data_IF_306618812772
#
_entry.id   IF_306618812772
#
_cell.length_a   1.000
_cell.length_b   1.000
_cell.length_c   1.000
_cell.angle_alpha   90.00
_cell.angle_beta   90.00
_cell.angle_gamma   90.00
#
_symmetry.space_group_name_H-M   'P 1'
#
loop_
_entity.id
_entity.type
_entity.pdbx_description
1 polymer ?
#
# COMPACT_ATOMS: atom_id res chain seq x y z
N UNK A 1 -48.30 121.05 50.61
CA UNK A 1 -47.22 120.49 49.77
C UNK A 1 -47.29 119.05 51.00
N UNK A 2 -48.17 118.26 50.41
CA UNK A 2 -48.47 117.36 50.99
C UNK A 2 -49.08 116.04 50.01
N UNK A 3 -48.48 115.21 49.29
CA UNK A 3 -48.97 114.17 48.31
C UNK A 3 -47.55 113.90 47.37
N UNK A 4 -46.99 112.87 47.79
CA UNK A 4 -46.32 112.31 46.68
C UNK A 4 -45.27 111.00 47.04
N UNK A 5 -45.72 110.01 48.23
CA UNK A 5 -45.32 109.03 48.29
C UNK A 5 -46.18 108.00 48.88
N UNK A 6 -46.71 107.08 47.86
CA UNK A 6 -47.44 105.74 47.85
C UNK A 6 -46.91 105.34 46.41
N UNK A 7 -45.93 104.41 46.37
CA UNK A 7 -46.35 103.40 44.85
C UNK A 7 -44.78 102.95 45.21
N UNK A 8 -43.84 101.95 45.03
CA UNK A 8 -44.56 100.57 45.37
C UNK A 8 -43.53 99.69 45.76
N UNK A 9 -43.54 98.69 46.69
CA UNK A 9 -42.75 97.45 47.13
C UNK A 9 -43.24 96.15 46.87
N UNK A 10 -43.42 95.93 45.31
CA UNK A 10 -43.62 94.44 44.90
C UNK A 10 -42.14 93.95 44.57
N UNK A 11 -41.28 93.75 44.80
CA UNK A 11 -39.85 93.48 44.33
C UNK A 11 -39.94 92.51 44.64
N UNK A 12 -40.10 91.64 45.92
CA UNK A 12 -39.49 90.59 46.33
C UNK A 12 -40.72 89.73 45.49
N UNK A 13 -41.78 89.79 45.24
CA UNK A 13 -42.88 88.58 44.82
C UNK A 13 -42.75 88.45 43.31
N UNK A 14 -42.34 89.35 42.75
CA UNK A 14 -42.19 89.09 41.11
C UNK A 14 -40.37 87.91 40.93
N UNK A 15 -39.57 87.91 41.82
CA UNK A 15 -38.75 87.55 41.86
C UNK A 15 -39.03 86.04 42.01
N UNK A 16 -39.58 85.51 43.12
CA UNK A 16 -39.92 84.48 43.73
C UNK A 16 -40.85 83.79 42.61
N UNK A 17 -42.21 84.65 42.48
CA UNK A 17 -42.53 83.98 41.11
C UNK A 17 -42.12 83.35 39.87
N UNK A 18 -40.77 84.48 39.56
CA UNK A 18 -39.89 84.08 38.19
C UNK A 18 -38.99 82.58 38.75
N UNK A 19 -38.71 82.76 39.68
CA UNK A 19 -38.24 81.09 40.22
C UNK A 19 -38.68 80.17 40.02
N UNK A 20 -40.20 80.22 40.12
CA UNK A 20 -40.74 79.18 40.14
C UNK A 20 -40.99 78.82 39.32
N UNK A 21 -41.08 79.67 38.43
CA UNK A 21 -41.63 79.43 36.64
C UNK A 21 -40.13 78.73 35.47
N UNK A 22 -38.94 79.30 36.35
CA UNK A 22 -37.80 78.94 35.74
C UNK A 22 -37.45 77.46 36.12
N UNK A 23 -37.80 77.38 37.24
CA UNK A 23 -37.74 75.75 37.83
C UNK A 23 -38.74 74.88 37.03
N UNK A 24 -40.09 75.43 37.09
CA UNK A 24 -41.00 74.58 36.52
C UNK A 24 -40.63 74.00 34.58
N UNK A 25 -39.78 75.63 34.16
CA UNK A 25 -39.69 74.81 32.81
C UNK A 25 -38.23 73.98 32.87
N UNK A 26 -37.30 73.91 33.74
CA UNK A 26 -36.25 72.77 33.87
C UNK A 26 -36.87 71.82 33.86
N UNK A 27 -38.19 71.52 34.89
CA UNK A 27 -38.11 70.39 35.04
C UNK A 27 -39.10 69.31 34.10
N UNK A 28 -39.92 70.63 32.85
CA UNK A 28 -40.50 69.94 32.26
C UNK A 28 -39.48 69.57 31.05
N UNK A 29 -38.66 69.91 31.15
CA UNK A 29 -37.60 70.27 29.82
C UNK A 29 -36.52 68.69 30.19
N UNK A 30 -36.30 68.73 31.22
CA UNK A 30 -35.72 67.64 31.76
C UNK A 30 -36.62 66.40 31.14
N UNK A 31 -38.01 66.39 31.89
CA UNK A 31 -38.90 65.26 31.51
C UNK A 31 -39.06 65.25 30.19
N UNK A 32 -38.67 65.90 29.44
CA UNK A 32 -39.35 65.49 28.23
C UNK A 32 -37.96 64.97 27.18
N UNK A 33 -36.21 65.71 27.76
CA UNK A 33 -35.42 64.93 27.11
C UNK A 33 -35.47 63.22 27.52
N UNK A 34 -35.47 63.06 28.99
CA UNK A 34 -35.55 61.97 29.49
C UNK A 34 -37.02 61.08 28.78
N UNK A 35 -38.31 61.49 28.29
CA UNK A 35 -39.33 61.01 27.73
C UNK A 35 -39.14 60.66 26.37
N UNK A 36 -38.69 61.68 25.66
CA UNK A 36 -38.30 61.17 24.42
C UNK A 36 -37.07 60.51 23.41
N UNK A 37 -35.46 61.25 24.50
CA UNK A 37 -34.24 60.82 23.90
C UNK A 37 -33.74 59.63 24.40
N UNK A 38 -33.82 59.22 25.70
CA UNK A 38 -33.51 58.23 26.78
C UNK A 38 -34.48 56.74 26.25
N UNK A 39 -35.74 56.71 26.42
CA UNK A 39 -36.45 55.82 25.73
C UNK A 39 -36.17 55.14 23.94
N UNK A 40 -35.93 56.33 23.58
CA UNK A 40 -35.76 55.95 22.37
C UNK A 40 -34.43 55.06 21.49
N UNK A 41 -33.14 55.79 22.58
CA UNK A 41 -31.45 55.07 22.19
C UNK A 41 -31.54 53.61 23.34
N UNK A 42 -32.68 53.46 24.42
CA UNK A 42 -32.71 51.80 24.64
C UNK A 42 -33.11 50.97 23.74
N UNK A 43 -34.53 51.54 22.59
CA UNK A 43 -34.93 50.50 21.78
C UNK A 43 -33.90 50.84 20.78
N UNK A 44 -33.36 51.43 20.18
CA UNK A 44 -32.21 51.37 18.92
C UNK A 44 -30.93 50.61 19.28
N UNK A 45 -30.78 50.24 21.22
CA UNK A 45 -29.59 49.35 21.51
C UNK A 45 -30.65 48.05 21.79
N UNK A 46 -31.26 47.85 21.59
CA UNK A 46 -32.51 46.70 21.78
C UNK A 46 -32.32 46.09 20.07
N UNK A 47 -32.47 46.84 19.34
CA UNK A 47 -32.80 46.18 18.09
C UNK A 47 -31.39 45.92 17.52
N UNK A 48 -30.42 47.02 17.92
CA UNK A 48 -29.10 46.77 17.60
C UNK A 48 -28.61 45.33 17.87
N UNK A 49 -28.91 44.52 19.32
CA UNK A 49 -28.55 43.67 20.06
C UNK A 49 -29.29 42.18 19.17
N UNK A 50 -30.48 42.97 18.75
CA UNK A 50 -31.99 41.88 17.99
C UNK A 50 -31.12 41.81 16.73
N UNK A 51 -30.89 42.61 16.08
CA UNK A 51 -29.86 42.56 14.54
C UNK A 51 -29.02 42.01 14.55
N UNK A 52 -27.87 41.93 15.83
CA UNK A 52 -26.61 41.11 15.93
C UNK A 52 -26.92 39.63 15.95
N UNK A 53 -27.78 39.17 16.86
CA UNK A 53 -28.53 38.12 17.42
C UNK A 53 -28.75 37.08 15.98
N UNK A 54 -29.74 37.75 15.56
CA UNK A 54 -30.04 37.67 14.10
C UNK A 54 -29.04 37.17 13.43
N UNK A 55 -28.05 37.95 12.77
CA UNK A 55 -27.21 37.84 12.18
C UNK A 55 -25.97 36.59 12.61
N UNK A 56 -26.00 36.50 14.01
CA UNK A 56 -24.75 35.27 14.67
C UNK A 56 -25.43 33.94 14.38
N UNK A 57 -26.93 34.13 14.71
CA UNK A 57 -27.98 32.94 14.23
C UNK A 57 -27.77 32.36 12.76
N UNK A 58 -28.05 33.44 12.00
CA UNK A 58 -27.90 33.25 10.26
C UNK A 58 -26.26 32.82 10.41
N UNK A 59 -25.52 33.25 10.67
CA UNK A 59 -24.30 33.03 10.58
C UNK A 59 -24.07 31.44 10.67
N UNK A 60 -24.21 31.05 11.76
CA UNK A 60 -24.06 29.55 13.00
C UNK A 60 -24.50 28.49 11.71
N UNK A 61 -25.95 29.24 11.34
CA UNK A 61 -27.14 28.52 10.78
C UNK A 61 -26.20 28.28 8.93
N UNK A 62 -25.82 28.65 8.00
CA UNK A 62 -25.16 28.65 7.13
C UNK A 62 -23.95 28.04 7.69
N UNK A 63 -23.17 27.62 8.87
CA UNK A 63 -21.71 26.83 8.84
C UNK A 63 -22.33 25.98 8.98
N UNK A 64 -23.53 26.06 10.09
CA UNK A 64 -23.98 23.99 9.59
C UNK A 64 -24.36 23.94 8.71
N UNK A 65 -24.89 23.69 8.22
CA UNK A 65 -25.55 23.87 6.82
C UNK A 65 -24.10 23.42 5.69
N UNK A 66 -23.44 24.22 5.87
CA UNK A 66 -22.04 24.06 4.62
C UNK A 66 -21.47 22.89 5.16
N UNK A 67 -21.59 23.30 6.89
CA UNK A 67 -20.56 22.06 7.07
C UNK A 67 -21.10 20.20 7.31
N UNK A 68 -22.16 20.49 7.21
CA UNK A 68 -23.09 18.95 6.87
C UNK A 68 -23.19 19.15 5.12
N UNK A 69 -23.35 19.59 4.55
CA UNK A 69 -23.04 19.37 3.52
C UNK A 69 -21.96 19.10 2.29
N UNK A 70 -20.70 19.77 3.45
CA UNK A 70 -19.11 18.99 2.97
C UNK A 70 -18.80 17.16 3.25
N UNK A 71 -19.62 16.96 4.68
CA UNK A 71 -19.74 16.26 5.38
C UNK A 71 -20.48 15.37 4.27
N UNK A 72 -21.73 15.53 4.09
CA UNK A 72 -22.53 14.23 2.82
C UNK A 72 -21.77 14.11 1.35
N UNK A 73 -21.44 15.13 1.03
CA UNK A 73 -20.45 15.44 -0.12
C UNK A 73 -19.02 14.04 0.38
N UNK A 74 -18.50 14.25 1.16
CA UNK A 74 -17.52 13.20 1.20
C UNK A 74 -17.58 12.03 1.58
N UNK A 75 -19.24 11.70 2.30
CA UNK A 75 -19.51 10.28 2.02
C UNK A 75 -20.21 9.71 0.97
N UNK A 76 -21.05 10.77 0.18
CA UNK A 76 -21.76 10.05 -1.00
C UNK A 76 -20.40 10.08 -2.66
N UNK A 77 -19.23 10.45 -2.28
CA UNK A 77 -17.80 10.47 -3.35
C UNK A 77 -17.56 9.23 -2.79
N UNK A 78 -17.84 8.24 -3.58
CA UNK A 78 -16.82 6.82 -3.42
C UNK A 78 -15.35 7.46 -4.40
N UNK A 79 -14.54 7.28 -4.13
CA UNK A 79 -13.20 7.23 -4.71
C UNK A 79 -12.89 5.73 -5.57
N UNK A 80 -13.55 5.56 -7.19
CA UNK A 80 -13.69 4.20 -7.52
C UNK A 80 -11.95 4.40 -8.21
N UNK A 81 -11.14 3.83 -8.46
CA UNK A 81 -9.97 3.27 -8.78
C UNK A 81 -10.24 3.90 -10.76
N UNK A 82 -9.84 4.63 -10.75
CA UNK A 82 -10.26 4.88 -12.53
C UNK A 82 -8.75 3.94 -13.32
N UNK A 83 -9.52 3.69 -14.20
CA UNK A 83 -8.81 2.69 -15.64
C UNK A 83 -8.11 4.08 -16.17
N UNK A 84 -7.04 3.29 -16.56
CA UNK A 84 -5.47 3.77 -17.10
C UNK A 84 -4.14 4.30 -16.84
N UNK A 85 -3.03 4.89 -17.03
CA UNK A 85 -1.89 5.45 -16.60
C UNK A 85 -0.95 4.28 -16.54
N UNK A 86 0.48 5.40 -16.18
CA UNK A 86 1.66 4.29 -15.75
C UNK A 86 1.60 4.79 -14.12
N UNK A 87 1.89 3.28 -13.69
CA UNK A 87 2.83 3.03 -12.35
C UNK A 87 3.83 2.23 -12.54
N UNK A 88 5.06 3.71 -11.59
CA UNK A 88 5.99 3.29 -11.54
C UNK A 88 6.48 2.97 -10.80
N UNK A 89 7.27 2.02 -10.51
CA UNK A 89 7.65 1.56 -8.58
C UNK A 89 8.97 1.59 -8.56
N UNK A 90 9.63 2.01 -8.01
CA UNK A 90 11.18 2.28 -7.86
C UNK A 90 12.11 0.90 -6.65
N UNK A 91 13.01 0.19 -7.21
CA UNK A 91 13.51 -0.21 -5.98
C UNK A 91 15.05 -0.68 -6.13
N UNK A 92 15.84 -1.02 -5.07
CA UNK A 92 17.45 -1.13 -5.57
C UNK A 92 17.57 -2.15 -5.66
N UNK A 93 18.34 -2.27 -6.60
CA UNK A 93 19.13 -3.40 -7.15
C UNK A 93 19.11 -3.81 -9.09
N UNK A 94 19.20 -5.48 -9.53
CA UNK A 94 19.00 -5.32 -10.81
C UNK A 94 18.43 -6.66 -10.85
N UNK A 95 18.06 -6.63 -12.57
CA UNK A 95 17.23 -8.04 -12.44
C UNK A 95 18.40 -8.31 -13.63
N UNK A 96 18.24 -9.70 -13.26
CA UNK A 96 19.69 -10.95 -13.81
C UNK A 96 18.68 -11.62 -14.55
N UNK A 97 17.63 -11.79 -14.55
CA UNK A 97 17.10 -13.32 -15.44
C UNK A 97 15.20 -13.26 -15.07
N UNK A 98 14.80 -12.89 -16.50
CA UNK A 98 13.50 -12.62 -16.90
C UNK A 98 12.36 -14.13 -16.92
N UNK A 99 13.56 -15.23 -16.79
CA UNK A 99 12.85 -16.45 -16.74
C UNK A 99 12.91 -17.08 -15.72
N UNK A 100 11.20 -17.54 -15.30
CA UNK A 100 11.25 -17.66 -13.56
C UNK A 100 12.26 -19.08 -13.29
N UNK A 101 12.35 -19.56 -14.39
CA UNK A 101 13.68 -20.95 -14.05
C UNK A 101 14.49 -20.84 -13.99
N UNK A 102 15.21 -19.80 -13.70
CA UNK A 102 16.88 -19.07 -13.71
C UNK A 102 16.28 -18.15 -12.49
N UNK A 103 15.10 -17.72 -11.65
CA UNK A 103 14.92 -16.17 -10.80
C UNK A 103 16.10 -16.76 -9.85
N UNK A 104 16.93 -15.85 -9.46
CA UNK A 104 17.88 -15.62 -8.37
C UNK A 104 17.52 -14.98 -7.22
N UNK A 105 16.69 -13.87 -7.46
CA UNK A 105 16.57 -12.77 -6.55
C UNK A 105 15.07 -12.26 -6.62
N UNK A 106 14.67 -11.60 -5.29
CA UNK A 106 13.49 -11.09 -5.23
C UNK A 106 13.25 -10.54 -6.45
N UNK A 107 13.88 -9.52 -7.34
CA UNK A 107 13.69 -8.61 -8.43
C UNK A 107 12.94 -9.02 -9.76
N UNK A 108 13.95 -10.50 -9.58
CA UNK A 108 13.59 -11.33 -10.62
C UNK A 108 11.63 -12.30 -10.78
N UNK A 109 11.90 -12.63 -9.15
CA UNK A 109 10.62 -12.89 -8.65
C UNK A 109 9.47 -11.87 -9.01
N UNK A 110 10.00 -10.79 -8.98
CA UNK A 110 8.98 -9.84 -8.69
C UNK A 110 7.71 -9.64 -10.44
N UNK A 111 9.42 -9.60 -11.44
CA UNK A 111 8.55 -9.73 -12.97
C UNK A 111 8.12 -10.83 -13.24
N UNK A 112 8.11 -12.10 -12.80
CA UNK A 112 7.83 -13.66 -12.75
C UNK A 112 6.44 -13.51 -12.37
N UNK A 113 6.28 -12.80 -10.88
CA UNK A 113 4.99 -13.15 -10.41
C UNK A 113 3.93 -11.67 -10.98
N UNK A 114 4.40 -10.62 -12.30
CA UNK A 114 3.99 -10.03 -13.10
C UNK A 114 3.17 -10.34 -14.36
N UNK A 115 4.09 -11.35 -14.75
CA UNK A 115 4.10 -12.18 -16.51
C UNK A 115 3.72 -12.99 -16.13
N UNK A 116 3.63 -14.39 -14.98
CA UNK A 116 3.24 -15.62 -15.22
C UNK A 116 2.70 -15.70 -14.18
N UNK A 117 1.48 -16.92 -13.96
CA UNK A 117 1.09 -17.42 -12.59
C UNK A 117 1.34 -18.80 -12.67
N UNK A 118 1.29 -19.14 -11.60
CA UNK A 118 1.07 -21.06 -10.71
C UNK A 118 -0.05 -21.18 -11.08
N UNK A 119 -0.03 -22.57 -10.49
CA UNK A 119 -1.33 -23.18 -10.88
C UNK A 119 -2.03 -22.81 -9.19
N UNK A 120 -1.50 -22.26 -8.20
CA UNK A 120 -2.00 -21.80 -6.94
C UNK A 120 -1.52 -20.27 -6.96
N UNK A 121 -1.93 -19.77 -5.44
CA UNK A 121 -1.35 -18.61 -5.27
C UNK A 121 -2.11 -18.15 -3.80
N UNK A 122 -1.25 -17.26 -3.42
CA UNK A 122 -1.66 -16.71 -2.13
C UNK A 122 -2.75 -15.60 -2.72
N UNK A 123 -3.85 -15.23 -1.54
CA UNK A 123 -4.88 -14.01 -1.64
C UNK A 123 -4.15 -12.85 -0.73
N UNK A 124 -5.17 -11.72 -0.34
CA UNK A 124 -4.69 -11.12 -0.08
C UNK A 124 -5.14 -11.08 1.72
N UNK A 125 -5.44 -12.24 2.28
CA UNK A 125 -5.44 -13.01 3.67
C UNK A 125 -4.02 -14.15 3.87
N UNK A 126 -3.45 -14.41 2.77
CA UNK A 126 -2.39 -15.24 2.64
C UNK A 126 -2.51 -16.51 3.25
N UNK A 127 -3.97 -16.61 2.15
CA UNK A 127 -4.53 -18.25 2.37
C UNK A 127 -3.96 -18.94 0.54
N UNK A 128 -3.39 -19.73 0.97
CA UNK A 128 -3.31 -20.24 -0.56
C UNK A 128 -4.61 -20.71 -1.24
N UNK A 129 -4.91 -20.35 -2.17
CA UNK A 129 -5.93 -20.77 -3.42
C UNK A 129 -5.60 -20.52 -4.82
N UNK A 130 -6.25 -21.52 -5.55
CA UNK A 130 -6.16 -21.81 -6.76
C UNK A 130 -6.01 -20.57 -7.77
N UNK A 131 -4.96 -20.35 -8.85
CA UNK A 131 -4.80 -19.65 -9.87
C UNK A 131 -5.16 -20.48 -11.02
N UNK A 132 -4.00 -20.62 -11.90
CA UNK A 132 -4.08 -21.40 -12.92
C UNK A 132 -4.89 -22.93 -12.99
N UNK A 133 -5.17 -23.73 -11.34
CA UNK A 133 -5.76 -24.25 -11.30
C UNK A 133 -7.53 -23.87 -10.73
N UNK A 134 -8.61 -24.58 -10.94
CA UNK A 134 -9.77 -24.63 -10.70
C UNK A 134 -9.86 -25.37 -9.39
N UNK A 135 -9.30 -26.30 -9.21
CA UNK A 135 -9.64 -27.17 -7.75
C UNK A 135 -8.36 -28.43 -7.75
N UNK A 136 -8.12 -28.75 -6.88
CA UNK A 136 -7.46 -30.40 -6.40
C UNK A 136 -7.95 -31.71 -5.39
N UNK A 137 -7.84 -32.27 -6.04
CA UNK A 137 -7.98 -33.57 -5.43
C UNK A 137 -6.61 -34.23 -4.89
N UNK A 138 -6.42 -34.71 -3.77
CA UNK A 138 -5.27 -35.30 -2.47
C UNK A 138 -5.91 -37.37 -2.75
N UNK A 139 -5.81 -38.09 -3.15
CA UNK A 139 -5.30 -39.53 -3.00
C UNK A 139 -5.40 -39.75 -1.62
N UNK A 140 -5.52 -41.19 -1.00
CA UNK A 140 -5.67 -41.56 0.67
C UNK A 140 -4.41 -41.80 0.63
N UNK A 141 -3.36 -42.22 0.29
CA UNK A 141 -1.84 -42.07 0.38
C UNK A 141 -1.12 -40.83 0.18
N UNK A 142 -1.75 -39.90 -0.20
CA UNK A 142 -1.26 -38.55 -0.06
C UNK A 142 -0.09 -38.19 -0.77
N UNK A 143 0.27 -39.21 -1.92
CA UNK A 143 1.41 -39.18 -2.60
C UNK A 143 0.90 -38.52 -4.50
N UNK A 144 -0.28 -38.86 -4.76
CA UNK A 144 -0.88 -38.45 -6.03
C UNK A 144 -1.75 -37.16 -5.73
N UNK A 145 -1.71 -36.10 -6.64
CA UNK A 145 -2.37 -34.62 -6.43
C UNK A 145 -3.16 -34.93 -8.41
N UNK A 146 -4.08 -34.50 -8.40
CA UNK A 146 -4.95 -34.15 -9.42
C UNK A 146 -5.28 -33.37 -9.30
N UNK A 147 -4.97 -32.37 -10.16
CA UNK A 147 -4.92 -30.81 -10.47
C UNK A 147 -5.98 -30.74 -11.53
N UNK A 148 -7.55 -29.93 -11.56
CA UNK A 148 -8.29 -29.44 -12.61
C UNK A 148 -8.09 -28.54 -13.24
N UNK A 149 -7.02 -27.79 -14.19
CA UNK A 149 -6.49 -26.67 -14.53
C UNK A 149 -7.68 -25.83 -15.62
N UNK A 150 -7.93 -24.61 -15.15
CA UNK A 150 -8.86 -23.28 -16.19
C UNK A 150 -8.66 -23.92 -17.31
N UNK A 151 -10.48 -23.88 -17.91
CA UNK A 151 -10.28 -23.70 -19.42
C UNK A 151 -10.68 -22.73 -20.26
N UNK A 152 -10.23 -20.93 -19.38
CA UNK A 152 -10.62 -19.84 -19.99
C UNK A 152 -9.30 -18.98 -20.14
N UNK A 153 -8.21 -19.67 -19.61
CA UNK A 153 -6.74 -18.90 -19.77
C UNK A 153 -6.17 -19.14 -20.95
N UNK A 154 -5.89 -17.80 -20.87
CA UNK A 154 -4.94 -17.55 -22.84
C UNK A 154 -3.35 -16.82 -22.58
N UNK A 155 -2.36 -17.32 -23.26
CA UNK A 155 -0.91 -17.23 -22.95
C UNK A 155 -1.26 -15.81 -23.38
N UNK A 156 -0.52 -14.75 -23.78
CA UNK A 156 -0.32 -13.16 -24.00
C UNK A 156 -0.31 -13.19 -25.45
N UNK A 157 0.48 -14.07 -25.73
CA UNK A 157 0.55 -14.51 -27.66
C UNK A 157 -1.27 -14.79 -28.33
N UNK A 158 -1.99 -15.34 -26.93
CA UNK A 158 -3.62 -15.85 -27.54
C UNK A 158 -3.81 -17.36 -27.70
N UNK A 159 -3.04 -18.30 -27.44
CA UNK A 159 -2.91 -19.37 -27.18
C UNK A 159 -3.65 -19.88 -25.65
N UNK A 160 -4.45 -21.16 -26.07
CA UNK A 160 -4.97 -21.97 -24.55
C UNK A 160 -3.75 -22.12 -23.58
N UNK A 161 -3.65 -21.88 -22.56
CA UNK A 161 -3.06 -23.05 -21.52
C UNK A 161 -4.16 -24.64 -21.32
N UNK A 162 -3.07 -25.12 -21.22
CA UNK A 162 -3.68 -26.36 -21.24
C UNK A 162 -2.44 -27.24 -20.17
N UNK A 163 -2.34 -28.78 -20.13
CA UNK A 163 -2.00 -29.83 -18.94
C UNK A 163 -0.38 -29.82 -19.80
N UNK A 164 -0.47 -29.47 -21.17
CA UNK A 164 0.90 -30.00 -21.58
C UNK A 164 2.03 -28.56 -21.31
N UNK A 165 1.84 -27.39 -20.97
CA UNK A 165 2.05 -26.51 -19.94
C UNK A 165 2.58 -26.77 -19.51
N UNK A 166 1.94 -27.30 -17.90
CA UNK A 166 2.94 -27.69 -17.03
C UNK A 166 3.48 -28.92 -16.70
N UNK A 167 3.28 -30.38 -17.75
CA UNK A 167 4.04 -31.24 -17.88
C UNK A 167 5.50 -30.30 -18.43
N UNK A 168 5.27 -29.79 -19.79
CA UNK A 168 6.69 -29.34 -20.16
C UNK A 168 7.48 -28.18 -19.04
N UNK A 169 6.89 -27.65 -18.60
CA UNK A 169 7.63 -26.43 -17.69
C UNK A 169 8.19 -27.85 -16.45
N UNK A 170 7.46 -28.73 -15.76
CA UNK A 170 7.66 -29.30 -14.39
C UNK A 170 9.29 -30.51 -15.46
N UNK A 171 8.81 -31.04 -16.69
CA UNK A 171 9.79 -31.87 -17.23
C UNK A 171 11.56 -30.77 -17.27
N UNK A 172 10.88 -29.25 -17.91
CA UNK A 172 12.25 -28.54 -18.05
C UNK A 172 12.89 -28.68 -16.56
N UNK A 173 12.04 -28.06 -15.17
CA UNK A 173 13.12 -28.07 -14.06
C UNK A 173 13.46 -29.11 -13.84
N UNK A 174 13.20 -30.41 -14.14
CA UNK A 174 13.73 -31.65 -13.46
C UNK A 174 15.17 -31.91 -14.09
N UNK A 175 15.03 -31.35 -15.67
CA UNK A 175 16.22 -31.92 -16.60
C UNK A 175 17.06 -30.75 -16.24
N UNK A 176 18.72 -31.76 -15.85
CA UNK A 176 19.81 -31.29 -15.19
C UNK A 176 20.74 -30.09 -16.59
N UNK A 177 20.44 -30.28 -17.59
CA UNK A 177 21.40 -29.09 -18.54
C UNK A 177 19.92 -28.08 -18.49
N UNK A 178 18.83 -27.97 -18.04
CA UNK A 178 18.36 -26.57 -18.02
C UNK A 178 19.00 -25.71 -16.43
N UNK A 179 19.47 -26.29 -15.72
CA UNK A 179 20.22 -25.55 -14.39
C UNK A 179 19.28 -24.80 -13.91
N UNK A 180 18.11 -25.43 -13.84
CA UNK A 180 17.13 -24.55 -13.40
C UNK A 180 17.06 -24.48 -11.79
N UNK A 181 16.76 -22.94 -10.91
CA UNK A 181 17.19 -22.68 -9.28
C UNK A 181 16.21 -23.58 -8.95
N UNK A 182 14.45 -24.15 -9.37
CA UNK A 182 13.80 -25.29 -8.51
C UNK A 182 14.55 -26.52 -8.90
N UNK A 183 15.29 -26.74 -9.86
CA UNK A 183 15.63 -28.36 -9.51
C UNK A 183 15.76 -29.25 -8.38
N UNK A 184 16.52 -28.79 -7.21
CA UNK A 184 16.35 -29.59 -6.29
C UNK A 184 15.17 -29.94 -5.56
N UNK A 185 13.99 -28.82 -5.62
CA UNK A 185 13.03 -29.28 -5.22
C UNK A 185 11.81 -29.81 -5.52
N UNK A 186 11.87 -30.40 -7.01
CA UNK A 186 11.13 -31.14 -7.79
C UNK A 186 11.57 -32.26 -8.54
N UNK A 187 12.62 -32.98 -7.71
CA UNK A 187 13.27 -33.86 -8.20
C UNK A 187 13.06 -35.08 -7.82
N UNK A 188 12.51 -35.97 -8.66
CA UNK A 188 11.61 -37.81 -8.28
C UNK A 188 10.03 -37.33 -8.73
N UNK A 189 9.43 -36.16 -8.38
CA UNK A 189 8.02 -35.76 -8.42
C UNK A 189 8.02 -36.28 -10.46
N UNK A 190 6.73 -37.18 -10.78
CA UNK A 190 6.34 -37.39 -11.75
C UNK A 190 5.15 -36.63 -11.67
N UNK A 191 5.31 -36.29 -13.38
CA UNK A 191 3.76 -35.15 -14.18
C UNK A 191 3.28 -35.83 -15.21
N UNK A 192 1.93 -35.78 -15.41
CA UNK A 192 1.46 -36.39 -17.02
C UNK A 192 0.17 -35.63 -16.72
N UNK A 193 -0.33 -35.38 -18.30
CA UNK A 193 -1.37 -34.68 -18.21
C UNK A 193 -2.53 -36.18 -18.47
N UNK A 194 -3.72 -36.04 -17.77
CA UNK A 194 -4.57 -36.90 -17.51
C UNK A 194 -5.36 -36.52 -18.83
N UNK A 195 -5.90 -35.03 -18.88
CA UNK A 195 -6.27 -35.11 -20.28
C UNK A 195 -5.84 -33.54 -20.73
N UNK A 196 -6.77 -32.73 -21.11
CA UNK A 196 -6.09 -31.02 -21.58
C UNK A 196 -6.65 -30.13 -20.56
N UNK A 197 -7.03 -30.81 -20.24
CA UNK A 197 -7.42 -29.80 -18.34
C UNK A 197 -6.71 -30.31 -16.79
N UNK A 198 -6.70 -31.12 -17.01
CA UNK A 198 -6.47 -32.32 -15.83
C UNK A 198 -4.65 -32.57 -15.98
N UNK A 199 -4.13 -32.49 -14.44
CA UNK A 199 -2.53 -32.87 -14.27
C UNK A 199 -2.31 -33.92 -13.21
N UNK A 200 -2.07 -34.86 -13.32
CA UNK A 200 -1.48 -35.79 -12.26
C UNK A 200 -0.01 -35.40 -11.76
N UNK A 201 0.17 -35.47 -10.29
CA UNK A 201 1.69 -34.93 -9.99
C UNK A 201 1.17 -36.39 -9.31
N UNK A 202 2.61 -36.94 -9.04
CA UNK A 202 2.85 -38.53 -8.06
C UNK A 202 4.27 -38.10 -7.48
N UNK A 203 4.09 -38.25 -5.93
CA UNK A 203 5.44 -37.44 -5.07
C UNK A 203 6.25 -38.69 -4.94
N UNK A 204 7.71 -39.01 -4.99
CA UNK A 204 7.40 -40.06 -3.92
C UNK A 204 7.71 -40.93 -2.44
N UNK A 205 7.07 -39.39 -1.89
CA UNK A 205 6.43 -39.73 -0.55
C UNK A 205 5.64 -38.67 -0.58
N UNK A 206 5.05 -38.99 0.66
CA UNK A 206 4.06 -38.11 1.44
C UNK A 206 4.32 -36.96 1.67
N UNK A 207 4.10 -35.85 1.12
CA UNK A 207 4.55 -34.31 1.61
C UNK A 207 3.53 -33.24 1.83
N UNK A 208 2.93 -33.12 2.70
CA UNK A 208 1.73 -31.80 3.14
C UNK A 208 1.82 -31.00 2.70
N UNK A 209 2.92 -30.09 2.46
CA UNK A 209 3.38 -28.85 2.08
C UNK A 209 3.00 -28.42 0.79
N UNK A 210 3.29 -29.94 -0.25
CA UNK A 210 3.32 -29.99 -1.75
C UNK A 210 2.31 -28.89 -2.83
N UNK A 211 1.25 -28.73 -2.13
CA UNK A 211 0.45 -27.84 -2.85
C UNK A 211 0.33 -26.75 -3.36
N UNK A 212 1.86 -25.83 -1.96
CA UNK A 212 2.27 -24.34 -2.04
C UNK A 212 3.59 -24.45 -2.64
N UNK A 213 3.77 -25.76 -3.62
CA UNK A 213 4.59 -25.93 -4.41
C UNK A 213 4.33 -25.38 -5.46
N UNK A 214 2.93 -25.56 -5.76
CA UNK A 214 1.97 -25.43 -7.36
C UNK A 214 1.86 -24.19 -7.65
N UNK A 215 2.51 -22.98 -6.62
CA UNK A 215 2.72 -21.83 -7.17
C UNK A 215 3.97 -21.50 -8.01
N UNK A 216 4.66 -22.68 -8.49
CA UNK A 216 5.61 -22.63 -9.73
C UNK A 216 5.32 -21.47 -10.62
N UNK A 217 5.75 -21.17 -11.33
CA UNK A 217 5.19 -20.06 -13.08
C UNK A 217 5.47 -21.00 -13.45
N UNK A 218 4.36 -21.62 -14.72
CA UNK A 218 4.20 -22.26 -15.64
C UNK A 218 4.63 -21.33 -17.11
N UNK A 219 5.35 -22.06 -18.14
CA UNK A 219 5.94 -21.47 -19.06
C UNK A 219 4.97 -22.47 -20.31
N UNK A 220 4.81 -21.64 -21.40
CA UNK A 220 3.98 -22.09 -22.27
C UNK A 220 5.00 -23.34 -23.22
N UNK A 221 4.12 -24.44 -23.23
CA UNK A 221 5.36 -25.58 -24.23
C UNK A 221 5.08 -25.27 -25.50
N UNK A 222 3.97 -24.65 -26.28
CA UNK A 222 4.27 -24.41 -27.41
C UNK A 222 5.51 -22.85 -27.89
N UNK A 223 6.04 -22.44 -27.19
CA UNK A 223 6.99 -21.81 -27.40
C UNK A 223 8.85 -22.39 -26.90
N UNK A 224 8.22 -23.44 -25.46
CA UNK A 224 9.94 -23.54 -24.77
C UNK A 224 9.68 -25.66 -25.58
N UNK A 225 9.07 -26.01 -25.46
CA UNK A 225 9.26 -27.45 -25.94
C UNK A 225 10.20 -27.99 -26.67
N UNK A 226 10.75 -27.13 -27.99
CA UNK A 226 11.31 -27.59 -28.94
C UNK A 226 12.74 -26.86 -28.88
N UNK A 227 12.99 -25.47 -27.32
CA UNK A 227 14.55 -25.59 -27.19
C UNK A 227 15.05 -26.63 -26.50
N UNK A 228 16.51 -26.51 -26.83
CA UNK A 228 17.44 -27.55 -26.03
C UNK A 228 17.39 -26.79 -24.60
N UNK A 229 16.95 -27.79 -23.85
CA UNK A 229 17.26 -27.06 -22.30
C UNK A 229 18.72 -26.88 -21.55
N UNK A 230 19.80 -26.96 -22.72
CA UNK A 230 21.32 -26.10 -22.40
C UNK A 230 20.92 -24.59 -22.82
N UNK A 231 19.87 -24.51 -23.77
CA UNK A 231 19.90 -22.78 -24.65
C UNK A 231 18.91 -22.74 -24.00
N UNK A 232 18.11 -22.50 -23.16
CA UNK A 232 16.56 -22.05 -22.65
C UNK A 232 16.81 -20.86 -21.92
N UNK A 233 18.07 -20.72 -21.29
CA UNK A 233 18.00 -19.17 -20.48
C UNK A 233 18.60 -18.34 -21.09
N UNK A 234 19.54 -18.91 -22.76
CA UNK A 234 20.00 -17.82 -23.61
C UNK A 234 19.06 -17.46 -24.52
N UNK A 235 17.78 -17.78 -24.84
CA UNK A 235 16.78 -17.56 -26.02
C UNK A 235 16.34 -17.03 -26.01
N UNK A 236 15.63 -16.66 -27.09
CA UNK A 236 14.69 -15.64 -27.24
C UNK A 236 13.31 -15.56 -26.17
N UNK A 237 12.83 -16.85 -25.54
CA UNK A 237 11.87 -16.63 -25.14
C UNK A 237 12.21 -16.29 -23.58
N UNK A 238 13.58 -16.63 -23.16
CA UNK A 238 13.97 -15.82 -21.62
C UNK A 238 14.19 -14.40 -21.81
N UNK A 239 14.23 -13.77 -23.04
CA UNK A 239 14.45 -12.27 -23.27
C UNK A 239 12.87 -11.72 -22.91
N UNK A 240 12.13 -12.23 -24.18
CA UNK A 240 10.70 -11.25 -24.01
C UNK A 240 10.21 -12.90 -23.87
N UNK A 241 9.51 -13.11 -22.33
CA UNK A 241 8.90 -13.92 -21.88
C UNK A 241 7.53 -13.75 -22.76
N UNK A 242 6.93 -14.97 -22.92
CA UNK A 242 5.25 -15.07 -22.96
C UNK A 242 4.67 -15.66 -21.87
N UNK A 243 3.35 -15.26 -20.68
CA UNK A 243 3.12 -15.25 -19.79
C UNK A 243 1.88 -15.85 -19.98
N UNK A 244 0.94 -15.96 -18.70
CA UNK A 244 -0.66 -15.83 -18.32
C UNK A 244 -0.86 -14.39 -17.41
N UNK A 245 0.28 -14.12 -17.20
CA UNK A 245 -0.26 -12.85 -15.80
C UNK A 245 -1.11 -11.52 -16.33
N UNK A 246 -1.17 -10.74 -15.41
CA UNK A 246 -1.73 -9.82 -15.34
C UNK A 246 -1.06 -8.45 -16.49
N UNK A 247 0.46 -8.60 -16.21
CA UNK A 247 1.30 -7.75 -16.99
C UNK A 247 1.73 -8.56 -18.22
N UNK A 248 1.56 -7.78 -19.55
CA UNK A 248 2.78 -8.43 -20.53
C UNK A 248 4.07 -7.60 -20.61
N UNK A 249 5.67 -8.23 -20.83
CA UNK A 249 6.48 -8.25 -20.88
C UNK A 249 6.78 -7.28 -22.16
N UNK A 250 7.15 -5.99 -22.13
CA UNK A 250 7.46 -5.37 -22.96
C UNK A 250 9.12 -4.87 -23.43
N UNK A 251 9.85 -4.68 -22.37
CA UNK A 251 10.96 -4.17 -22.68
C UNK A 251 11.79 -4.14 -21.33
N UNK A 252 13.33 -4.57 -21.61
CA UNK A 252 14.10 -4.25 -20.25
C UNK A 252 15.03 -3.27 -20.99
N UNK A 253 15.20 -1.63 -20.62
CA UNK A 253 15.98 -0.95 -20.93
C UNK A 253 17.01 -1.09 -19.70
N UNK A 254 18.45 -0.71 -20.17
CA UNK A 254 19.33 -0.24 -19.25
C UNK A 254 20.18 1.02 -19.51
N UNK A 255 20.20 2.20 -18.94
CA UNK A 255 20.70 3.76 -19.10
C UNK A 255 21.49 3.63 -18.62
N UNK A 256 22.69 4.60 -19.34
CA UNK A 256 23.90 5.22 -19.18
C UNK A 256 24.01 5.44 -17.44
N UNK A 257 23.40 5.08 -16.60
CA UNK A 257 23.66 5.32 -15.11
C UNK A 257 23.55 3.98 -14.81
N UNK A 258 23.48 2.64 -15.98
CA UNK A 258 23.45 1.22 -15.10
C UNK A 258 22.27 1.04 -14.58
N UNK A 259 21.27 2.23 -14.18
CA UNK A 259 19.63 1.72 -13.99
C UNK A 259 18.93 0.91 -14.84
N UNK A 260 18.00 -0.21 -14.53
CA UNK A 260 17.47 -0.70 -15.27
C UNK A 260 15.75 -0.28 -14.98
N UNK A 261 14.97 -0.27 -16.39
CA UNK A 261 13.91 -0.24 -16.45
C UNK A 261 12.84 -1.48 -17.13
N UNK A 262 12.29 -1.97 -16.38
CA UNK A 262 11.41 -3.17 -16.95
C UNK A 262 10.54 -2.85 -16.86
N UNK A 263 9.87 -2.59 -18.30
CA UNK A 263 8.16 -2.02 -18.72
C UNK A 263 7.15 -3.01 -19.37
N UNK A 264 6.26 -3.23 -18.90
CA UNK A 264 5.47 -3.96 -19.06
C UNK A 264 3.82 -2.81 -19.26
N UNK A 265 2.99 -3.94 -20.21
CA UNK A 265 1.68 -3.28 -20.71
C UNK A 265 0.79 -3.81 -20.01
N UNK A 266 -0.67 -3.47 -19.73
CA UNK A 266 -1.97 -5.05 -18.93
C UNK A 266 -2.07 -5.75 -20.49
N UNK A 267 -2.51 -7.01 -19.84
CA UNK A 267 -3.14 -8.01 -20.47
C UNK A 267 -4.55 -7.81 -20.20
N UNK A 268 -5.26 -7.71 -21.33
CA UNK A 268 -6.82 -7.03 -21.66
C UNK A 268 -7.11 -8.28 -21.10
N UNK A 269 -6.77 -9.52 -21.79
CA UNK A 269 -7.17 -10.90 -21.31
C UNK A 269 -7.44 -11.70 -20.12
N UNK A 270 -6.46 -11.20 -19.25
CA UNK A 270 -6.37 -11.69 -17.87
C UNK A 270 -7.75 -12.31 -17.49
N UNK A 271 -7.94 -13.47 -17.12
CA UNK A 271 -8.66 -14.17 -16.76
C UNK A 271 -9.33 -14.18 -15.48
N UNK A 272 -8.53 -13.46 -14.51
CA UNK A 272 -8.76 -12.63 -13.25
C UNK A 272 -9.35 -11.31 -13.53
N UNK A 273 -9.75 -10.35 -14.51
CA UNK A 273 -10.03 -9.48 -14.63
C UNK A 273 -8.94 -8.28 -15.37
N UNK A 274 -9.78 -7.53 -16.20
CA UNK A 274 -8.91 -6.63 -16.88
C UNK A 274 -7.65 -5.27 -15.62
N UNK A 275 -6.48 -5.67 -15.90
CA UNK A 275 -5.73 -4.71 -15.06
C UNK A 275 -6.03 -3.22 -15.07
N UNK A 276 -6.15 -2.56 -14.20
CA UNK A 276 -6.29 -1.19 -14.03
C UNK A 276 -5.22 0.10 -15.08
N UNK A 277 -4.26 -0.47 -14.54
CA UNK A 277 -3.32 0.37 -14.86
C UNK A 277 -2.60 -0.21 -16.82
N UNK A 278 -2.68 0.94 -17.58
CA UNK A 278 -2.15 0.52 -18.85
C UNK A 278 -0.56 0.23 -19.14
N UNK A 279 0.50 0.72 -18.05
CA UNK A 279 1.49 0.59 -17.91
C UNK A 279 1.70 0.45 -16.19
N UNK A 280 3.40 -0.66 -16.43
CA UNK A 280 3.87 -1.06 -14.79
C UNK A 280 5.15 -0.92 -15.22
N UNK A 281 5.75 0.37 -15.00
CA UNK A 281 7.45 0.10 -14.79
C UNK A 281 8.02 -0.28 -13.55
N UNK A 282 9.11 -0.99 -13.35
CA UNK A 282 10.25 -1.54 -12.04
C UNK A 282 11.29 -0.13 -12.75
N UNK A 283 11.74 0.63 -12.28
CA UNK A 283 12.65 0.92 -11.86
C UNK A 283 13.88 0.88 -10.81
N UNK A 284 14.92 0.01 -11.14
CA UNK A 284 16.23 -0.65 -10.80
C UNK A 284 16.95 0.55 -10.56
N UNK A 285 17.64 1.26 -9.08
CA UNK A 285 18.22 1.71 -8.65
C UNK A 285 19.70 1.16 -8.09
N UNK A 286 20.63 1.42 -8.46
CA UNK A 286 21.84 1.08 -7.61
C UNK A 286 21.89 1.53 -6.38
N UNK A 287 21.41 2.64 -5.68
CA UNK A 287 21.10 2.33 -3.96
C UNK A 287 20.29 3.68 -3.93
N UNK A 288 19.69 3.17 -2.61
CA UNK A 288 18.79 3.93 -1.92
C UNK A 288 18.69 5.37 -2.08
N UNK A 289 19.88 6.08 -1.77
CA UNK A 289 19.63 7.22 -2.27
C UNK A 289 19.62 8.09 -3.23
N UNK A 290 19.90 7.41 -4.19
CA UNK A 290 19.48 6.96 -5.54
C UNK A 290 17.46 7.51 -5.84
N UNK A 291 17.28 6.25 -5.38
CA UNK A 291 15.62 6.18 -5.53
C UNK A 291 15.19 7.06 -4.61
N UNK A 292 15.71 7.26 -3.36
CA UNK A 292 14.94 8.76 -2.39
C UNK A 292 15.01 9.89 -3.32
N UNK A 293 15.67 9.53 -4.01
CA UNK A 293 15.65 11.18 -4.89
C UNK A 293 15.00 11.01 -6.04
N UNK A 294 15.25 9.80 -6.68
CA UNK A 294 14.00 9.70 -7.80
C UNK A 294 12.09 9.89 -7.49
N UNK A 295 11.86 9.44 -6.20
CA UNK A 295 10.86 9.38 -5.43
C UNK A 295 10.26 11.31 -4.95
N UNK A 296 11.58 11.83 -4.35
CA UNK A 296 11.38 13.38 -4.08
C UNK A 296 10.99 14.05 -5.62
N UNK A 297 11.74 13.60 -6.35
CA UNK A 297 11.59 14.33 -7.78
C UNK A 297 10.31 13.96 -8.17
N UNK A 298 9.41 12.91 -8.00
CA UNK A 298 8.39 12.42 -8.56
C UNK A 298 8.85 12.13 -9.86
N UNK A 299 10.31 11.15 -10.28
CA UNK A 299 10.27 10.48 -11.62
C UNK A 299 9.61 9.32 -11.39
N UNK A 300 9.29 8.69 -10.17
CA UNK A 300 8.95 7.87 -9.79
C UNK A 300 7.84 7.96 -8.93
N UNK A 301 6.35 6.49 -8.81
CA UNK A 301 5.09 6.65 -8.21
C UNK A 301 5.14 6.10 -7.06
N UNK A 302 6.19 5.38 -6.53
CA UNK A 302 6.68 4.57 -5.31
C UNK A 302 7.96 3.56 -5.47
N UNK A 303 8.26 3.79 -3.99
CA UNK A 303 9.43 3.03 -3.41
C UNK A 303 8.88 2.20 -2.83
N UNK A 304 9.70 0.74 -3.13
CA UNK A 304 10.05 -0.49 -2.07
C UNK A 304 11.37 -0.37 -1.51
N UNK A 305 11.24 -0.90 -0.09
CA UNK A 305 12.41 -1.35 0.33
C UNK A 305 13.17 0.03 0.98
N UNK A 306 12.62 1.56 1.02
CA UNK A 306 13.49 2.76 0.93
C UNK A 306 13.94 2.66 2.80
N UNK A 307 15.15 2.25 3.04
CA UNK A 307 15.86 2.70 4.39
C UNK A 307 15.43 3.38 5.37
N UNK A 308 14.87 2.84 6.34
CA UNK A 308 14.20 4.15 7.49
C UNK A 308 15.17 5.41 7.62
N UNK A 309 16.57 5.79 7.31
CA UNK A 309 17.04 6.50 7.68
C UNK A 309 16.46 7.66 6.45
N UNK A 310 16.74 6.98 5.05
CA UNK A 310 15.93 7.86 3.97
C UNK A 310 14.76 7.74 3.94
N UNK A 311 13.45 7.26 4.76
CA UNK A 311 12.05 7.58 4.52
C UNK A 311 11.45 8.73 5.58
N UNK A 312 12.84 9.46 6.69
CA UNK A 312 12.71 10.63 6.96
C UNK A 312 12.60 11.76 6.52
N UNK A 313 13.15 12.02 5.46
CA UNK A 313 12.85 12.62 4.79
C UNK A 313 11.95 13.49 3.60
N UNK A 314 10.99 11.96 3.94
CA UNK A 314 9.48 12.19 3.82
C UNK A 314 8.08 12.74 4.93
N UNK A 315 8.87 12.30 5.77
CA UNK A 315 8.07 12.90 7.16
C UNK A 315 7.19 14.18 6.89
N UNK A 316 7.46 15.01 5.87
CA UNK A 316 6.88 16.47 5.66
C UNK A 316 5.94 16.80 4.44
N UNK A 317 5.91 15.46 3.91
CA UNK A 317 5.80 15.64 2.63
C UNK A 317 4.48 14.86 2.32
N UNK A 318 3.16 15.46 2.43
CA UNK A 318 1.80 14.89 2.51
C UNK A 318 1.61 14.48 1.15
N UNK A 319 2.26 14.41 0.67
CA UNK A 319 1.81 13.96 -0.79
C UNK A 319 2.61 12.34 -0.53
N UNK A 320 3.26 11.89 -0.12
CA UNK A 320 3.97 10.80 -0.08
C UNK A 320 3.07 9.91 1.53
N UNK A 321 2.96 8.81 1.35
CA UNK A 321 2.35 8.10 2.36
C UNK A 321 3.44 6.55 2.63
N UNK A 322 4.19 6.69 3.73
CA UNK A 322 5.00 5.93 4.23
C UNK A 322 3.65 4.31 4.85
N UNK A 323 3.71 3.65 4.48
CA UNK A 323 3.73 1.89 5.09
C UNK A 323 4.31 1.05 5.33
N UNK A 324 4.82 0.78 6.51
CA UNK A 324 5.62 -0.84 7.02
C UNK A 324 4.11 -1.37 6.76
N UNK A 325 4.95 -2.59 5.83
CA UNK A 325 3.90 -3.70 6.04
C UNK A 325 5.45 -5.07 6.52
N UNK A 326 4.52 -5.52 7.70
CA UNK A 326 5.54 -6.38 8.21
C UNK A 326 5.70 -8.21 7.34
N UNK A 327 6.82 -8.44 7.18
CA UNK A 327 7.15 -9.00 6.07
C UNK A 327 7.18 -10.59 7.23
N UNK A 328 6.99 -11.69 6.52
CA UNK A 328 6.87 -13.31 6.95
C UNK A 328 8.79 -14.03 6.78
N UNK A 329 9.75 -12.55 6.88
CA UNK A 329 11.12 -12.51 6.71
C UNK A 329 11.50 -12.62 8.32
N UNK A 330 13.13 -12.90 7.90
CA UNK A 330 14.20 -13.40 9.32
C UNK A 330 15.41 -13.35 8.26
N UNK A 331 16.02 -12.43 9.31
CA UNK A 331 17.66 -12.09 9.15
C UNK A 331 18.45 -13.13 9.95
N UNK A 332 19.33 -14.46 9.72
CA UNK A 332 19.88 -15.62 10.03
C UNK A 332 21.01 -15.01 9.68
N UNK A 333 22.04 -16.05 10.73
CA UNK A 333 23.48 -15.98 10.59
C UNK A 333 23.28 -17.91 11.01
N UNK A 334 23.79 -18.62 9.94
CA UNK A 334 24.12 -19.94 10.37
C UNK A 334 25.62 -20.57 10.42
N UNK A 335 25.47 -21.58 11.16
CA UNK A 335 27.03 -21.97 11.28
C UNK A 335 26.79 -22.64 10.37
N UNK A 336 28.00 -22.76 9.33
CA UNK A 336 28.49 -23.95 8.75
C UNK A 336 28.88 -25.20 9.43
N UNK A 337 27.98 -26.57 9.80
CA UNK A 337 28.56 -26.93 10.74
C UNK A 337 29.50 -28.23 9.86
N UNK A 338 29.37 -28.08 8.75
CA UNK A 338 30.62 -28.94 7.82
C UNK A 338 32.00 -28.40 7.58
N UNK A 339 32.06 -27.53 8.30
CA UNK A 339 33.26 -26.62 8.29
C UNK A 339 33.78 -27.23 10.47
N UNK A 340 35.17 -28.06 10.16
CA UNK A 340 35.52 -28.81 11.39
C UNK A 340 35.92 -27.79 12.38
N UNK A 341 36.09 -26.24 12.17
CA UNK A 341 36.22 -25.73 13.38
C UNK A 341 34.99 -25.24 13.87
N UNK A 342 33.80 -25.75 13.54
CA UNK A 342 32.31 -24.85 13.35
C UNK A 342 31.53 -26.14 14.29
N UNK A 343 32.14 -27.67 14.09
CA UNK A 343 31.29 -29.12 14.68
C UNK A 343 31.16 -28.69 15.78
N UNK A 344 31.39 -28.44 16.98
CA UNK A 344 31.17 -28.51 18.34
C UNK A 344 30.43 -27.58 18.54
N UNK A 345 28.93 -28.30 19.02
CA UNK A 345 27.91 -27.80 19.26
C UNK A 345 28.38 -26.68 20.58
N UNK A 346 29.29 -26.84 21.42
CA UNK A 346 29.51 -26.21 22.61
C UNK A 346 29.92 -24.69 22.35
N UNK A 347 31.10 -25.04 21.15
CA UNK A 347 31.36 -23.68 20.32
C UNK A 347 30.47 -23.09 20.02
N UNK A 348 29.53 -23.30 19.39
CA UNK A 348 28.36 -22.91 18.35
C UNK A 348 27.26 -22.35 19.49
N UNK A 349 27.07 -22.65 20.71
CA UNK A 349 26.75 -21.77 22.11
C UNK A 349 27.10 -20.80 22.66
N UNK A 350 28.74 -20.76 22.54
CA UNK A 350 29.34 -19.69 23.26
C UNK A 350 29.28 -18.63 21.97
N UNK A 351 29.31 -19.03 21.06
CA UNK A 351 29.35 -18.26 19.78
C UNK A 351 28.55 -17.22 19.73
N UNK A 352 26.84 -18.29 19.99
CA UNK A 352 25.75 -17.72 20.13
C UNK A 352 24.83 -16.84 21.07
N UNK A 353 25.80 -16.83 22.29
CA UNK A 353 25.61 -16.46 23.16
C UNK A 353 26.10 -15.31 23.52
N UNK A 354 27.75 -14.78 22.94
CA UNK A 354 29.07 -13.89 23.13
C UNK A 354 28.60 -12.89 22.22
N UNK A 355 27.05 -13.01 21.04
CA UNK A 355 26.58 -11.78 20.34
C UNK A 355 25.58 -11.24 21.05
N UNK A 356 25.69 -10.03 21.53
CA UNK A 356 24.76 -9.31 22.09
C UNK A 356 24.00 -8.90 20.65
N UNK A 357 22.55 -9.68 20.49
CA UNK A 357 21.71 -9.32 19.58
C UNK A 357 20.73 -7.81 20.01
N UNK A 358 20.61 -7.44 21.47
CA UNK A 358 20.38 -6.59 21.44
C UNK A 358 21.14 -5.06 21.24
N UNK A 359 22.17 -4.90 21.21
CA UNK A 359 23.13 -3.88 20.96
C UNK A 359 23.26 -3.86 19.32
N UNK A 360 23.17 -4.78 19.01
CA UNK A 360 23.03 -5.24 16.90
C UNK A 360 21.30 -4.60 16.82
N UNK A 361 20.62 -4.39 17.32
CA UNK A 361 18.71 -4.33 17.45
C UNK A 361 18.98 -2.71 17.47
N UNK A 362 19.42 -2.19 19.03
CA UNK A 362 19.77 -0.75 19.19
C UNK A 362 20.63 -0.16 17.93
N UNK A 363 21.54 -0.19 17.31
CA UNK A 363 22.04 0.23 15.91
C UNK A 363 20.97 0.45 14.70
N UNK A 364 19.97 0.52 15.17
CA UNK A 364 18.48 0.66 14.00
C UNK A 364 17.36 1.52 14.52
N UNK A 365 16.94 2.67 14.05
CA UNK A 365 16.05 3.41 14.49
C UNK A 365 14.40 2.91 14.23
N UNK A 366 14.55 1.43 14.24
CA UNK A 366 13.34 0.95 13.92
C UNK A 366 13.07 -0.37 15.02
N UNK A 367 12.28 -0.44 15.50
CA UNK A 367 11.64 -1.49 16.44
C UNK A 367 11.35 -2.89 15.47
N UNK A 368 12.44 -3.32 15.48
CA UNK A 368 12.70 -5.10 14.95
C UNK A 368 12.43 -6.11 16.12
N UNK A 369 11.43 -6.88 15.50
CA UNK A 369 11.08 -8.11 16.86
C UNK A 369 12.56 -9.11 16.65
N UNK A 370 13.02 -9.39 17.94
CA UNK A 370 14.25 -10.23 17.82
C UNK A 370 13.34 -11.18 17.23
N UNK A 371 14.46 -11.98 16.50
CA UNK A 371 14.15 -13.56 16.08
C UNK A 371 15.06 -14.27 17.19
N UNK A 372 14.12 -15.59 17.84
CA UNK A 372 14.72 -16.60 18.39
C UNK A 372 14.51 -18.02 17.86
N UNK A 373 13.46 -18.09 17.31
CA UNK A 373 13.67 -19.49 16.05
C UNK A 373 13.17 -19.07 14.61
N UNK A 374 13.05 -19.90 14.32
CA UNK A 374 12.81 -19.73 12.46
C UNK A 374 11.23 -19.75 12.20
N UNK A 375 10.61 -19.52 13.54
CA UNK A 375 9.36 -19.38 13.13
C UNK A 375 8.57 -18.42 13.70
N UNK A 376 8.06 -17.27 13.24
CA UNK A 376 7.36 -16.05 13.95
C UNK A 376 6.12 -17.04 14.45
N UNK A 377 6.15 -15.52 16.01
CA UNK A 377 4.48 -15.85 17.17
C UNK A 377 3.36 -15.94 16.24
N UNK A 378 3.17 -15.92 15.21
CA UNK A 378 2.23 -15.31 14.42
C UNK A 378 1.60 -16.60 13.25
N UNK A 379 2.58 -17.65 13.43
CA UNK A 379 2.63 -18.76 12.20
C UNK A 379 2.30 -20.29 13.04
N UNK A 380 1.84 -21.09 12.19
CA UNK A 380 1.80 -22.90 12.62
C UNK A 380 3.10 -22.87 13.24
N UNK A 381 2.65 -24.04 13.98
CA UNK A 381 3.79 -24.45 14.76
C UNK A 381 4.64 -23.57 15.97
N UNK A 382 4.47 -22.10 15.77
CA UNK A 382 5.32 -21.47 16.97
C UNK A 382 5.05 -22.05 18.18
N UNK A 383 6.32 -22.70 19.03
CA UNK A 383 6.22 -22.75 20.35
C UNK A 383 6.79 -21.62 20.86
N UNK A 384 6.42 -21.23 22.18
CA UNK A 384 6.74 -20.04 22.76
C UNK A 384 7.65 -20.49 24.15
N UNK A 385 7.33 -21.40 24.59
CA UNK A 385 9.35 -22.84 25.14
C UNK A 385 10.24 -22.24 24.40
N UNK A 386 10.57 -21.90 23.17
CA UNK A 386 11.75 -21.74 22.29
C UNK A 386 11.85 -20.37 22.76
N UNK A 387 11.05 -19.25 22.79
CA UNK A 387 11.43 -17.90 23.05
C UNK A 387 12.31 -17.53 23.96
#
# INVERSE_FOLDING_TARGET
>A
MLNFLKKHNKTPELTNAAKAKVGDLQHKSIKHVHRYITKRAGRVLDVKRFVISWLLLVGVLCITTFGTFLKIRSAAVTTTPAPGGTYTEGMVGEINNINPLFSSGAIDDSVSRLVFNGLVRHDDEGQLVGDLAKSWSIDESKKIYTVELRDDVKWHDGRSFTSKDVVATIDLIQNTSTRSTLFASWQGIKVSAVDKYSVKFELPAPFAPFINALNVPILPSHLVKDISPEKLRTDSFSVNPVGTGPFIFKALRTNANQDQQVEFSKNVAYYRGEPKLDRFIMHLFKDDEILATALKNREITAAVDLKPESIKEFNKDRSIRSTGIPLNSGVFAFFKTSDPKLEDIKLRNALAMAIDRGAILDLFDTQYSPLKTPILSTQLGYDAKYN
#
